data_IF_309826009026
#
_entry.id   IF_309826009026
#
_cell.length_a   1.000
_cell.length_b   1.000
_cell.length_c   1.000
_cell.angle_alpha   90.00
_cell.angle_beta   90.00
_cell.angle_gamma   90.00
#
_symmetry.space_group_name_H-M   'P 1'
#
loop_
_entity.id
_entity.type
_entity.pdbx_description
1 polymer ?
#
# COMPACT_ATOMS: atom_id res chain seq x y z
N UNK A 1 6.41 -10.25 4.04
CA UNK A 1 4.86 -10.10 4.43
C UNK A 1 3.61 -10.30 3.55
N UNK A 2 2.60 -10.21 3.89
CA UNK A 2 1.30 -10.31 3.16
C UNK A 2 1.09 -8.58 2.61
N UNK A 3 1.47 -8.01 1.37
CA UNK A 3 0.80 -6.62 0.87
C UNK A 3 -0.32 -6.32 -0.53
N UNK A 4 -0.95 -5.57 0.37
CA UNK A 4 -2.18 -5.46 -0.50
C UNK A 4 -1.87 -3.61 -1.42
N UNK A 5 -2.53 -4.37 -2.72
CA UNK A 5 -2.27 -2.96 -3.24
C UNK A 5 -3.73 -2.35 -4.09
N UNK A 6 -3.85 -0.81 -3.62
CA UNK A 6 -4.90 -0.68 -3.81
C UNK A 6 -5.35 -0.61 -5.34
N UNK A 7 -6.28 -0.21 -5.91
CA UNK A 7 -6.79 0.00 -7.47
C UNK A 7 -5.41 1.34 -8.16
N UNK A 8 -5.15 1.89 -7.36
CA UNK A 8 -4.16 3.06 -7.73
C UNK A 8 -2.38 2.22 -8.13
N UNK A 9 -2.28 1.58 -7.53
CA UNK A 9 -0.60 0.88 -7.52
C UNK A 9 -0.62 0.20 -8.31
N UNK A 10 0.51 0.74 -9.30
CA UNK A 10 0.79 0.21 -10.36
C UNK A 10 1.42 -1.26 -10.02
N UNK A 11 0.76 -2.61 -10.81
CA UNK A 11 1.34 -3.77 -10.37
C UNK A 11 2.41 -3.79 -10.41
N UNK A 12 3.30 -3.84 -11.44
CA UNK A 12 4.78 -4.14 -11.60
C UNK A 12 5.59 -3.63 -10.48
N UNK A 13 5.13 -2.77 -9.49
CA UNK A 13 5.84 -2.81 -8.40
C UNK A 13 5.85 -3.80 -7.72
N UNK A 14 5.36 -4.47 -7.70
CA UNK A 14 5.27 -6.18 -7.24
C UNK A 14 6.52 -6.78 -7.26
N UNK A 15 7.65 -6.90 -8.23
CA UNK A 15 8.53 -7.48 -8.63
C UNK A 15 9.84 -7.28 -7.89
N UNK A 16 9.46 -5.38 -7.14
CA UNK A 16 10.76 -5.21 -6.61
C UNK A 16 9.92 -5.17 -4.46
N UNK A 17 8.89 -6.12 -4.61
CA UNK A 17 9.32 -6.59 -3.34
C UNK A 17 9.11 -7.59 -3.07
N UNK A 18 10.07 -8.46 -3.94
CA UNK A 18 10.48 -9.86 -3.30
C UNK A 18 11.33 -9.97 -2.35
N UNK A 19 11.17 -10.66 -1.30
CA UNK A 19 10.38 -12.00 -1.18
C UNK A 19 9.34 -11.94 -0.97
N UNK A 20 8.47 -10.52 -0.42
CA UNK A 20 6.88 -10.78 0.00
C UNK A 20 5.87 -10.88 -1.09
N UNK A 21 4.60 -11.46 -0.50
CA UNK A 21 3.45 -12.23 -1.06
C UNK A 21 2.52 -10.57 -1.22
N UNK A 22 2.25 -10.27 -2.55
CA UNK A 22 1.38 -9.08 -3.63
C UNK A 22 0.27 -9.73 -3.86
N UNK A 23 -1.37 -8.61 -3.65
CA UNK A 23 -2.25 -9.21 -3.90
C UNK A 23 -2.50 -8.00 -4.05
N UNK A 24 -3.65 -7.67 -5.48
CA UNK A 24 -4.24 -6.47 -5.75
C UNK A 24 -5.70 -6.58 -5.12
N UNK A 25 -5.88 -5.20 -5.19
CA UNK A 25 -7.79 -5.16 -4.54
C UNK A 25 -8.30 -5.67 -6.45
N UNK A 26 -7.80 -5.33 -7.10
CA UNK A 26 -8.48 -6.25 -8.09
C UNK A 26 -8.52 -7.45 -8.40
N UNK A 27 -7.61 -8.30 -7.98
CA UNK A 27 -7.24 -9.58 -8.20
C UNK A 27 -8.04 -10.51 -6.76
N UNK A 28 -8.23 -9.51 -5.99
CA UNK A 28 -9.54 -10.09 -4.49
C UNK A 28 -10.92 -9.33 -5.01
N UNK A 29 -11.40 -9.27 -6.11
CA UNK A 29 -12.70 -8.73 -6.17
C UNK A 29 -12.99 -7.40 -5.64
N UNK A 30 -12.07 -6.68 -5.07
CA UNK A 30 -12.28 -5.30 -4.08
C UNK A 30 -12.26 -4.59 -5.22
N UNK A 31 -12.44 -3.89 -6.66
CA UNK A 31 -12.09 -2.86 -7.46
C UNK A 31 -13.28 -2.06 -7.12
N UNK A 32 -14.54 -2.39 -6.82
CA UNK A 32 -15.78 -1.35 -5.69
C UNK A 32 -15.81 -0.88 -4.39
N UNK A 33 -14.90 -1.79 -3.85
CA UNK A 33 -14.74 -1.26 -2.22
C UNK A 33 -14.05 0.45 -2.04
N UNK A 34 -14.37 1.14 -1.63
CA UNK A 34 -13.86 2.13 -1.29
C UNK A 34 -12.52 2.12 -0.17
N UNK A 35 -11.82 3.18 -0.08
CA UNK A 35 -10.33 3.18 0.49
C UNK A 35 -10.56 2.47 1.88
N UNK A 36 -11.91 3.16 2.77
CA UNK A 36 -12.18 2.49 4.41
C UNK A 36 -12.28 1.40 3.74
N UNK A 37 -13.22 1.09 3.49
CA UNK A 37 -13.56 -0.72 2.99
C UNK A 37 -12.20 -0.83 2.93
N UNK A 38 -11.76 -0.77 1.56
CA UNK A 38 -10.07 -1.76 1.85
C UNK A 38 -9.11 -1.87 2.78
N UNK A 39 -9.25 -0.62 3.57
CA UNK A 39 -8.60 -0.87 5.14
C UNK A 39 -9.30 -1.86 5.90
N UNK A 40 -10.27 -1.81 6.08
CA UNK A 40 -10.86 -2.86 7.06
C UNK A 40 -11.14 -4.35 7.14
N UNK A 41 -11.02 -4.30 5.24
CA UNK A 41 -11.05 -5.78 4.73
C UNK A 41 -9.37 -6.27 4.53
N UNK A 42 -8.74 -5.32 5.04
CA UNK A 42 -7.10 -5.87 4.59
C UNK A 42 -6.27 -6.05 5.97
N UNK A 43 -7.24 -5.78 7.14
CA UNK A 43 -6.74 -5.22 8.53
C UNK A 43 -6.85 -7.42 9.39
N UNK A 44 -5.76 -7.94 9.59
CA UNK A 44 -5.90 -8.74 9.82
C UNK A 44 -5.40 -9.99 9.14
N UNK A 45 -5.28 -9.70 7.88
CA UNK A 45 -4.91 -10.59 6.81
C UNK A 45 -3.87 -9.96 6.05
N UNK A 46 -3.20 -8.68 6.41
CA UNK A 46 -2.10 -8.42 4.97
C UNK A 46 -1.42 -7.39 6.07
N UNK A 47 -0.02 -7.36 6.26
CA UNK A 47 0.89 -6.69 6.64
C UNK A 47 1.02 -5.13 6.56
N UNK A 48 0.65 -4.64 5.34
CA UNK A 48 1.22 -3.52 4.68
C UNK A 48 0.18 -3.45 3.77
N UNK A 49 -0.15 -1.98 3.44
CA UNK A 49 -1.29 -1.54 2.48
C UNK A 49 -0.53 -0.30 1.91
N UNK A 50 -0.33 -0.93 0.17
CA UNK A 50 0.35 0.24 -0.76
C UNK A 50 -0.79 1.13 -1.65
N UNK A 51 -0.56 2.19 -1.25
CA UNK A 51 -1.38 3.04 -2.18
C UNK A 51 -0.88 4.43 -2.97
N UNK A 52 -1.55 5.16 -3.63
CA UNK A 52 -1.28 6.06 -4.18
C UNK A 52 -2.37 7.11 -3.99
N UNK A 53 -2.84 7.16 -3.41
CA UNK A 53 -3.71 8.34 -2.55
C UNK A 53 -3.44 8.87 -1.13
N UNK A 54 -2.75 10.19 -1.97
CA UNK A 54 -2.44 11.18 -0.45
C UNK A 54 -3.47 11.38 0.55
N UNK A 55 -4.95 11.43 0.28
CA UNK A 55 -6.05 11.83 0.69
C UNK A 55 -6.39 11.29 1.75
N UNK A 56 -5.72 9.63 1.97
CA UNK A 56 -6.20 8.89 2.83
C UNK A 56 -5.84 9.32 4.41
N UNK A 57 -5.24 9.92 4.73
CA UNK A 57 -5.00 10.15 5.75
C UNK A 57 -6.17 11.41 6.68
N UNK A 58 -6.56 11.79 5.57
CA UNK A 58 -7.65 13.07 5.76
C UNK A 58 -9.00 12.12 5.73
N UNK A 59 -9.36 11.06 5.23
CA UNK A 59 -10.46 10.82 4.90
C UNK A 59 -10.63 9.72 6.06
N UNK A 60 -9.87 8.69 6.48
CA UNK A 60 -10.22 7.56 7.41
C UNK A 60 -9.77 7.84 8.43
N UNK A 61 -9.96 7.36 9.99
CA UNK A 61 -9.45 7.45 11.31
C UNK A 61 -8.24 5.92 11.31
N UNK A 62 -6.94 6.10 11.38
CA UNK A 62 -5.84 5.67 10.84
C UNK A 62 -5.79 4.97 12.72
N UNK A 63 -6.25 5.28 13.61
CA UNK A 63 -5.87 4.68 15.01
C UNK A 63 -6.39 3.90 15.69
N UNK A 64 -5.27 3.26 16.05
CA UNK A 64 -5.38 2.01 16.68
C UNK A 64 -5.17 0.65 15.58
N UNK A 65 -5.33 0.64 14.17
CA UNK A 65 -4.97 -0.39 13.05
C UNK A 65 -3.66 -0.80 13.67
N UNK A 66 -3.46 -2.22 13.41
CA UNK A 66 -2.30 -2.93 12.99
C UNK A 66 -2.00 -3.26 11.42
N UNK A 67 -2.81 -2.69 10.52
CA UNK A 67 -2.44 -2.87 9.21
C UNK A 67 -1.40 -1.12 8.63
N UNK A 68 -0.24 -1.60 8.52
CA UNK A 68 0.74 -0.99 8.57
C UNK A 68 0.38 -0.24 6.88
N UNK A 69 0.23 1.24 6.80
CA UNK A 69 0.48 2.41 5.62
C UNK A 69 1.04 2.66 4.77
N UNK A 70 1.27 2.56 4.26
CA UNK A 70 2.70 3.12 2.67
C UNK A 70 1.84 3.85 1.76
N UNK A 71 2.14 5.36 1.85
CA UNK A 71 1.55 6.23 0.45
C UNK A 71 2.64 6.54 -0.64
N UNK A 72 2.49 5.97 -1.40
CA UNK A 72 3.60 6.82 -3.03
C UNK A 72 2.85 8.31 -3.10
N UNK A 73 3.81 8.74 -3.67
CA UNK A 73 3.73 9.97 -3.87
C UNK A 73 2.80 10.50 -5.32
N UNK A 74 2.62 9.02 -6.32
CA UNK A 74 2.24 9.43 -7.48
C UNK A 74 1.56 7.85 -7.80
N UNK A 75 0.97 7.59 -8.93
CA UNK A 75 -0.10 6.39 -9.63
C UNK A 75 1.36 6.42 -10.73
N UNK A 76 2.38 7.64 -11.24
CA UNK A 76 3.07 7.22 -12.54
C UNK A 76 3.95 6.04 -12.28
N UNK A 77 4.04 4.89 -13.09
CA UNK A 77 4.51 3.99 -13.07
C UNK A 77 6.39 4.28 -13.51
N UNK A 78 6.39 5.47 -13.91
CA UNK A 78 7.98 5.58 -14.30
C UNK A 78 8.32 5.93 -13.18
N UNK A 79 8.12 7.19 -12.51
CA UNK A 79 8.62 7.91 -11.97
C UNK A 79 8.66 6.62 -10.32
N UNK A 80 7.90 5.81 -9.85
CA UNK A 80 7.74 4.70 -8.85
C UNK A 80 8.73 3.69 -9.35
N UNK A 81 9.20 3.32 -10.60
CA UNK A 81 10.07 2.33 -10.82
C UNK A 81 11.39 3.12 -10.80
N UNK A 82 11.78 4.34 -11.24
CA UNK A 82 12.84 4.89 -10.33
C UNK A 82 13.44 4.78 -9.07
N UNK A 83 12.22 4.91 -8.43
CA UNK A 83 12.05 4.81 -6.52
C UNK A 83 11.95 3.52 -6.00
N UNK A 84 11.85 2.63 -6.90
CA UNK A 84 11.43 1.04 -6.47
C UNK A 84 12.32 0.75 -5.00
N UNK A 85 13.76 0.99 -5.24
CA UNK A 85 14.67 0.42 -3.86
C UNK A 85 13.90 1.29 -2.88
N UNK A 86 13.59 2.82 -2.90
CA UNK A 86 13.09 3.44 -1.84
C UNK A 86 11.81 2.28 -1.49
N UNK A 87 10.94 2.28 -1.99
CA UNK A 87 9.65 1.23 -2.25
C UNK A 87 9.73 0.60 -1.19
N UNK A 88 10.79 -0.54 -1.54
CA UNK A 88 10.90 -1.60 -1.02
C UNK A 88 11.64 -1.80 0.15
N UNK A 89 12.74 -0.57 0.72
CA UNK A 89 13.52 -0.33 1.87
C UNK A 89 12.26 0.29 3.11
N UNK A 90 11.31 1.20 2.45
CA UNK A 90 10.05 1.51 2.98
C UNK A 90 9.05 0.97 3.94
N UNK A 91 8.59 -0.63 2.59
CA UNK A 91 7.91 -1.38 3.03
C UNK A 91 8.40 -2.66 3.62
N UNK A 92 10.12 -2.92 3.86
CA UNK A 92 10.79 -3.36 4.90
C UNK A 92 10.83 -2.75 6.15
N UNK A 93 11.02 -1.61 6.52
CA UNK A 93 11.22 -1.07 7.64
C UNK A 93 9.33 -0.28 8.11
N UNK A 94 8.40 -0.98 7.79
CA UNK A 94 7.33 -0.55 8.03
C UNK A 94 6.71 -1.60 9.43
N UNK A 95 6.60 -1.00 10.55
CA UNK A 95 5.91 -1.38 11.71
C UNK A 95 4.37 -1.72 11.33
N UNK A 96 3.93 -2.91 12.51
CA UNK A 96 2.54 -2.75 12.76
C UNK A 96 1.93 -1.45 12.84
N UNK A 97 0.82 -0.89 11.87
CA UNK A 97 0.24 0.43 12.76
C UNK A 97 0.61 1.52 12.31
N UNK A 98 2.07 1.68 11.59
CA UNK A 98 2.65 2.87 10.95
C UNK A 98 2.05 3.16 9.92
N UNK A 99 2.22 4.87 9.84
CA UNK A 99 1.63 5.39 8.59
C UNK A 99 3.01 6.09 7.77
N UNK A 100 3.42 6.00 6.67
CA UNK A 100 4.15 6.17 5.72
C UNK A 100 4.16 6.82 4.65
N UNK A 101 4.54 8.13 4.26
CA UNK A 101 4.52 9.11 2.97
C UNK A 101 5.97 8.92 2.61
N UNK A 102 5.76 8.65 0.97
CA UNK A 102 7.07 9.05 0.53
C UNK A 102 6.96 10.06 -0.69
N UNK A 103 8.11 11.50 -1.01
CA UNK A 103 7.65 12.46 -0.79
C UNK A 103 9.22 13.13 -2.38
N UNK A 104 9.93 11.92 -2.77
CA UNK A 104 10.61 11.78 -3.80
C UNK A 104 10.24 12.78 -4.89
#
# INVERSE_FOLDING_TARGET
MHILFDQGTPVPLRHALAPHTVSTAYELGWSNLENGNLLRAAEGRFDVFVTTDRNLRYQQNLTGRQLAILVLPTTNWLEIQRHQSEVAAAVNLMKPGEYRELDW
#
